data_IF_167113346299
#
_entry.id   IF_167113346299
#
_cell.length_a   1.000
_cell.length_b   1.000
_cell.length_c   1.000
_cell.angle_alpha   90.00
_cell.angle_beta   90.00
_cell.angle_gamma   90.00
#
_symmetry.space_group_name_H-M   'P 1'
#
loop_
_entity.id
_entity.type
_entity.pdbx_description
1 polymer ?
#
# COMPACT_ATOMS: atom_id res chain seq x y z
N UNK A 1 -57.79 -27.71 -0.24
CA UNK A 1 -55.93 -28.49 -0.71
C UNK A 1 -55.11 -27.56 -1.32
N UNK A 2 -55.87 -26.96 -2.52
CA UNK A 2 -54.65 -26.80 -3.90
C UNK A 2 -54.26 -25.27 -3.30
N UNK A 3 -55.42 -24.50 -2.91
CA UNK A 3 -54.71 -23.12 -2.62
C UNK A 3 -53.99 -22.95 -1.09
N UNK A 4 -54.06 -23.79 -0.46
CA UNK A 4 -53.03 -23.98 0.74
C UNK A 4 -51.32 -24.16 0.32
N UNK A 5 -51.01 -25.15 -1.31
CA UNK A 5 -50.09 -25.56 -1.49
C UNK A 5 -49.28 -23.82 -2.62
N UNK A 6 -50.63 -23.33 -2.87
CA UNK A 6 -50.34 -22.07 -3.95
C UNK A 6 -49.52 -21.23 -2.91
N UNK A 7 -50.30 -20.68 -1.57
CA UNK A 7 -49.94 -20.16 -0.43
C UNK A 7 -48.57 -20.42 0.01
N UNK A 8 -48.05 -21.43 0.33
CA UNK A 8 -47.04 -22.04 0.70
C UNK A 8 -45.76 -21.92 -0.35
N UNK A 9 -46.19 -22.24 -1.67
CA UNK A 9 -45.45 -21.75 -2.84
C UNK A 9 -45.16 -20.35 -2.86
N UNK A 10 -46.31 -19.46 -2.60
CA UNK A 10 -45.88 -17.90 -2.71
C UNK A 10 -44.85 -17.48 -1.72
N UNK A 11 -45.29 -18.26 -0.25
CA UNK A 11 -44.02 -17.80 1.31
C UNK A 11 -42.61 -17.71 0.37
N UNK A 12 -42.38 -19.49 -0.42
CA UNK A 12 -41.32 -19.52 0.04
C UNK A 12 -40.65 -18.89 -1.36
N UNK A 13 -40.98 -18.19 -2.53
CA UNK A 13 -40.44 -17.42 -3.63
C UNK A 13 -40.52 -15.78 -2.86
N UNK A 14 -40.66 -15.69 -1.98
CA UNK A 14 -40.67 -14.18 -1.08
C UNK A 14 -39.40 -14.69 -0.43
N UNK A 15 -39.61 -15.24 0.26
CA UNK A 15 -38.06 -15.86 1.27
C UNK A 15 -36.94 -16.06 0.40
N UNK A 16 -36.72 -16.41 -0.65
CA UNK A 16 -36.10 -16.49 -1.63
C UNK A 16 -35.30 -15.32 -2.68
N UNK A 17 -36.06 -14.82 -2.42
CA UNK A 17 -35.99 -13.02 -3.47
C UNK A 17 -35.45 -12.51 -2.00
N UNK A 18 -35.74 -12.27 -0.95
CA UNK A 18 -35.81 -11.63 0.04
C UNK A 18 -34.25 -12.14 0.71
N UNK A 19 -33.71 -13.36 0.70
CA UNK A 19 -32.55 -14.21 0.50
C UNK A 19 -31.17 -13.59 -0.27
N UNK A 20 -31.72 -14.06 -1.86
CA UNK A 20 -31.28 -13.22 -2.89
C UNK A 20 -30.27 -11.36 -2.53
N UNK A 21 -31.31 -10.94 -2.36
CA UNK A 21 -31.80 -8.59 -2.04
C UNK A 21 -30.72 -8.90 -1.03
N UNK A 22 -30.50 -9.60 0.16
CA UNK A 22 -29.39 -9.52 1.20
C UNK A 22 -28.31 -9.98 1.20
N UNK A 23 -27.98 -11.27 0.10
CA UNK A 23 -27.15 -11.80 -0.23
C UNK A 23 -25.96 -10.71 -1.18
N UNK A 24 -26.87 -9.98 -1.85
CA UNK A 24 -26.10 -8.95 -2.99
C UNK A 24 -25.88 -7.92 -2.29
N UNK A 25 -26.37 -7.46 -0.92
CA UNK A 25 -26.00 -6.21 -0.37
C UNK A 25 -24.59 -6.54 0.32
N UNK A 26 -23.94 -7.80 0.46
CA UNK A 26 -22.92 -8.11 1.29
C UNK A 26 -22.02 -8.59 0.22
N UNK A 27 -22.13 -8.44 -1.15
CA UNK A 27 -21.09 -8.55 -2.16
C UNK A 27 -20.87 -7.56 -3.12
N UNK A 28 -20.97 -6.49 -2.93
CA UNK A 28 -20.97 -5.21 -3.70
C UNK A 28 -19.47 -4.55 -3.46
N UNK A 29 -18.62 -4.73 -4.40
CA UNK A 29 -17.23 -4.92 -4.23
C UNK A 29 -17.76 -3.15 -4.95
N UNK A 30 -17.58 -2.03 -4.46
CA UNK A 30 -17.33 -0.63 -5.03
C UNK A 30 -16.81 -0.67 -6.40
N UNK A 31 -17.82 -0.88 -7.70
CA UNK A 31 -17.59 -0.48 -8.87
C UNK A 31 -16.92 0.79 -8.68
N UNK A 32 -15.81 1.50 -8.64
CA UNK A 32 -15.84 3.04 -8.54
C UNK A 32 -16.48 3.40 -10.46
N UNK A 33 -17.52 4.59 -9.72
CA UNK A 33 -18.12 4.99 -10.92
C UNK A 33 -17.00 5.68 -11.88
N UNK A 34 -17.03 5.37 -12.82
CA UNK A 34 -16.04 6.12 -13.81
C UNK A 34 -16.41 7.56 -13.93
N UNK A 35 -15.84 8.94 -13.60
CA UNK A 35 -16.03 9.98 -13.90
C UNK A 35 -15.14 10.87 -14.95
N UNK A 36 -16.43 11.13 -16.12
CA UNK A 36 -15.75 11.94 -17.01
C UNK A 36 -14.65 12.79 -16.71
N UNK A 37 -14.12 13.38 -16.78
CA UNK A 37 -13.38 14.60 -16.98
C UNK A 37 -12.86 15.00 -18.14
N UNK A 38 -13.63 15.87 -18.55
CA UNK A 38 -13.14 16.96 -19.96
C UNK A 38 -12.11 16.95 -20.81
N UNK A 39 -11.45 15.97 -20.37
CA UNK A 39 -10.09 15.96 -21.22
C UNK A 39 -9.80 14.36 -22.29
N UNK A 40 -10.74 13.37 -21.88
CA UNK A 40 -11.04 12.07 -22.35
C UNK A 40 -9.81 11.30 -21.46
N UNK A 41 -9.52 11.49 -20.19
CA UNK A 41 -8.82 10.57 -19.84
C UNK A 41 -9.64 10.03 -18.66
N UNK A 42 -10.02 8.68 -18.92
CA UNK A 42 -10.69 7.98 -18.35
C UNK A 42 -10.00 8.18 -16.14
N UNK A 43 -10.25 8.76 -15.74
CA UNK A 43 -10.10 8.83 -14.08
C UNK A 43 -10.74 7.58 -13.69
N UNK A 44 -10.96 6.39 -13.26
CA UNK A 44 -11.39 5.76 -12.73
C UNK A 44 -11.25 6.31 -11.53
N UNK A 45 -11.74 6.47 -10.39
CA UNK A 45 -11.68 7.23 -9.58
C UNK A 45 -11.15 5.81 -8.24
N UNK A 46 -9.74 6.13 -7.83
CA UNK A 46 -9.44 4.77 -7.18
C UNK A 46 -9.24 5.15 -5.85
N UNK A 47 -9.84 4.50 -5.14
CA UNK A 47 -9.74 4.40 -3.60
C UNK A 47 -8.03 4.99 -3.32
N UNK A 48 -8.04 5.26 -2.39
CA UNK A 48 -6.35 5.69 -2.09
C UNK A 48 -5.80 4.60 -1.30
N UNK A 49 -4.77 4.51 -1.63
CA UNK A 49 -3.69 3.28 -1.38
C UNK A 49 -3.72 3.47 0.52
N UNK A 50 -4.34 4.37 0.81
CA UNK A 50 -4.30 4.56 2.46
C UNK A 50 -5.39 3.63 3.34
N UNK A 51 -6.54 3.17 1.99
CA UNK A 51 -7.53 2.47 2.18
C UNK A 51 -6.98 0.83 2.48
N UNK A 52 -6.07 0.32 2.11
CA UNK A 52 -5.45 -0.66 1.70
C UNK A 52 -3.98 -1.36 2.53
N UNK A 53 -3.63 -0.21 3.38
CA UNK A 53 -2.46 -0.28 4.19
C UNK A 53 -2.54 -1.69 4.81
N UNK A 54 -3.10 -1.37 5.92
CA UNK A 54 -3.52 -2.32 6.91
C UNK A 54 -4.23 -3.62 5.80
N UNK A 55 -3.65 -4.83 5.67
CA UNK A 55 -2.41 -5.48 5.90
C UNK A 55 -0.87 -5.14 5.81
N UNK A 56 -0.53 -4.75 4.91
CA UNK A 56 0.47 -4.89 3.87
C UNK A 56 1.66 -3.67 5.04
N UNK A 57 1.34 -2.91 5.60
CA UNK A 57 1.92 -2.06 6.62
C UNK A 57 1.58 -2.77 8.35
N UNK A 58 2.53 -2.52 9.03
CA UNK A 58 2.19 -2.42 10.80
C UNK A 58 1.13 -1.54 11.24
N UNK A 59 0.57 -1.76 12.28
CA UNK A 59 0.03 -0.56 12.95
C UNK A 59 1.00 -0.07 13.99
N UNK A 60 0.30 1.59 14.10
CA UNK A 60 1.49 1.78 15.16
C UNK A 60 1.84 1.47 16.39
N UNK A 61 0.88 0.56 16.89
CA UNK A 61 1.19 0.34 17.91
C UNK A 61 2.23 -0.87 17.87
N UNK A 62 2.44 -1.71 16.75
CA UNK A 62 3.07 -2.49 17.10
C UNK A 62 4.83 -1.85 16.45
N UNK A 63 5.13 -0.90 15.73
CA UNK A 63 6.12 -0.01 15.28
C UNK A 63 6.71 0.26 16.97
N UNK A 64 5.37 1.06 17.50
CA UNK A 64 5.90 1.63 18.85
C UNK A 64 6.27 0.43 19.57
N UNK A 65 6.22 -0.71 19.72
CA UNK A 65 6.53 -1.90 20.15
C UNK A 65 7.81 -2.51 19.50
N UNK A 66 7.90 -2.33 18.56
CA UNK A 66 9.06 -2.93 18.07
C UNK A 66 10.61 -1.91 18.15
N UNK A 67 10.33 -0.65 17.97
CA UNK A 67 11.18 0.53 18.14
C UNK A 67 11.58 0.60 19.77
N UNK A 68 10.51 0.34 20.68
CA UNK A 68 10.29 0.00 22.45
C UNK A 68 11.19 -0.85 23.10
N UNK A 69 11.79 -2.20 21.92
CA UNK A 69 12.38 -3.61 22.17
C UNK A 69 13.63 -3.39 21.75
N UNK A 70 14.28 -2.39 21.13
CA UNK A 70 15.22 -2.13 19.98
C UNK A 70 16.46 -1.41 21.51
N UNK A 71 17.39 -2.23 21.66
CA UNK A 71 18.27 -1.00 22.64
C UNK A 71 19.66 -0.09 22.28
N UNK A 72 19.85 -0.28 21.24
CA UNK A 72 20.74 0.40 20.40
C UNK A 72 19.80 0.32 19.09
N UNK A 73 20.64 1.62 18.11
CA UNK A 73 20.10 2.25 17.14
C UNK A 73 21.35 1.53 16.13
N UNK A 74 21.46 1.65 14.41
CA UNK A 74 22.15 0.90 13.12
C UNK A 74 24.00 1.31 13.58
N UNK A 75 24.20 2.59 14.47
CA UNK A 75 25.56 2.85 14.38
C UNK A 75 26.23 2.19 15.98
N UNK A 76 25.11 1.52 16.83
CA UNK A 76 25.18 0.83 17.86
C UNK A 76 25.23 1.86 19.45
N UNK A 77 24.71 2.88 18.93
CA UNK A 77 24.10 4.30 20.02
C UNK A 77 23.34 3.63 21.08
N UNK A 78 23.31 3.64 22.32
CA UNK A 78 22.15 3.61 23.19
C UNK A 78 20.96 4.36 22.02
N UNK A 79 19.42 3.88 22.05
CA UNK A 79 18.55 4.57 22.21
C UNK A 79 17.53 5.51 23.05
N UNK A 80 17.53 6.54 23.37
CA UNK A 80 16.95 7.32 24.42
C UNK A 80 15.56 7.28 23.94
N UNK A 81 14.61 7.78 24.78
CA UNK A 81 12.96 8.14 24.64
C UNK A 81 12.75 8.79 23.58
N UNK A 82 13.32 9.99 23.26
CA UNK A 82 13.08 10.74 22.37
C UNK A 82 14.04 10.29 21.49
N UNK A 83 14.61 9.46 21.05
CA UNK A 83 15.28 8.78 19.95
C UNK A 83 13.96 7.88 19.24
N UNK A 84 13.48 7.24 20.21
CA UNK A 84 12.71 6.37 19.66
C UNK A 84 11.09 7.07 19.14
N UNK A 85 10.77 7.88 20.16
CA UNK A 85 10.05 9.45 19.21
C UNK A 85 10.17 9.49 18.35
N UNK A 86 11.04 10.15 17.67
CA UNK A 86 11.84 10.78 16.44
C UNK A 86 11.80 9.31 15.21
N UNK A 87 12.49 8.69 15.77
CA UNK A 87 11.84 7.27 14.52
C UNK A 87 10.92 6.74 14.37
N UNK A 88 9.83 6.69 15.39
CA UNK A 88 8.39 6.56 14.96
C UNK A 88 7.86 8.16 13.67
N UNK A 89 8.59 9.25 14.22
CA UNK A 89 7.73 9.78 13.91
C UNK A 89 8.27 10.34 12.49
N UNK A 90 9.83 9.89 12.31
CA UNK A 90 10.07 9.89 10.65
C UNK A 90 9.47 8.74 9.98
N UNK A 91 9.33 7.51 10.15
CA UNK A 91 8.66 6.44 9.76
C UNK A 91 7.11 6.81 9.04
N UNK A 92 6.48 7.23 10.15
CA UNK A 92 4.89 7.65 9.71
C UNK A 92 5.10 9.16 8.46
N UNK A 93 5.82 9.92 8.94
CA UNK A 93 5.98 11.08 7.66
C UNK A 93 6.63 10.48 6.25
N UNK A 94 7.31 9.51 6.66
CA UNK A 94 8.00 8.79 4.98
C UNK A 94 7.01 8.01 4.39
N UNK A 95 5.93 7.27 5.07
CA UNK A 95 5.11 6.81 4.65
C UNK A 95 4.13 7.51 4.02
N UNK A 96 3.51 8.73 4.82
CA UNK A 96 3.07 9.82 4.17
C UNK A 96 3.07 10.58 3.28
N UNK A 97 4.23 11.06 2.69
CA UNK A 97 5.25 11.24 1.77
C UNK A 97 4.56 10.19 0.79
N UNK A 98 4.87 9.05 0.39
CA UNK A 98 4.70 8.25 -0.30
C UNK A 98 3.69 7.48 -0.74
N UNK A 99 2.70 7.86 0.32
CA UNK A 99 0.82 7.84 0.08
C UNK A 99 0.61 9.45 -0.62
N UNK A 100 1.00 10.36 -0.28
CA UNK A 100 0.75 11.24 -1.03
C UNK A 100 1.37 11.99 -2.81
N UNK A 101 2.54 11.60 -2.78
CA UNK A 101 3.06 11.01 -3.77
C UNK A 101 2.16 10.21 -4.94
N UNK A 102 1.60 9.23 -4.28
CA UNK A 102 0.61 8.38 -5.08
C UNK A 102 -0.40 9.11 -5.58
N UNK A 103 -1.16 9.23 -5.08
CA UNK A 103 -2.04 10.05 -4.79
C UNK A 103 -2.40 11.88 -5.74
N UNK A 104 -1.06 12.40 -5.43
CA UNK A 104 -0.90 13.27 -6.70
C UNK A 104 -0.66 12.87 -8.03
N UNK A 105 0.43 11.77 -7.84
CA UNK A 105 0.98 10.80 -9.45
C UNK A 105 -0.52 10.38 -10.07
N UNK A 106 -1.79 9.91 -8.98
CA UNK A 106 -3.32 9.36 -10.02
C UNK A 106 -3.60 11.12 -10.48
N UNK A 107 -3.70 11.90 -10.03
CA UNK A 107 -4.21 13.41 -10.28
C UNK A 107 -4.07 13.57 -11.38
N UNK A 108 -2.13 13.54 -11.43
CA UNK A 108 -1.39 14.03 -12.65
C UNK A 108 -1.37 13.20 -13.81
N UNK A 109 -1.90 12.15 -13.72
CA UNK A 109 -1.79 11.19 -14.50
C UNK A 109 -0.31 10.34 -14.93
N UNK A 110 0.52 10.20 -13.53
CA UNK A 110 1.83 9.55 -13.44
C UNK A 110 1.74 8.21 -13.21
N UNK A 111 2.24 7.17 -13.91
CA UNK A 111 2.02 6.09 -13.74
C UNK A 111 3.44 5.03 -13.43
N UNK A 112 4.03 5.94 -13.31
CA UNK A 112 6.00 4.92 -12.82
C UNK A 112 6.48 6.04 -11.54
N UNK A 113 7.33 5.45 -11.04
CA UNK A 113 7.41 5.34 -9.79
C UNK A 113 8.86 5.08 -9.55
N UNK A 114 10.08 5.19 -8.90
CA UNK A 114 11.29 4.91 -8.82
C UNK A 114 11.40 4.88 -7.30
N UNK A 115 11.67 3.69 -6.69
CA UNK A 115 12.40 3.52 -4.94
C UNK A 115 13.92 4.56 -4.93
N UNK A 116 13.98 5.53 -4.32
CA UNK A 116 15.22 6.12 -4.34
C UNK A 116 15.32 5.64 -2.54
N UNK A 117 17.05 5.13 -2.93
CA UNK A 117 17.61 4.49 -1.87
C UNK A 117 18.17 5.63 -1.39
N UNK A 118 18.10 5.94 0.49
CA UNK A 118 18.52 7.34 1.04
C UNK A 118 20.14 6.81 1.05
N UNK A 119 20.55 7.57 1.62
CA UNK A 119 22.63 7.68 1.62
C UNK A 119 23.11 6.96 2.07
N UNK A 120 21.90 6.10 3.50
CA UNK A 120 22.98 4.56 4.40
C UNK A 120 22.12 3.31 3.38
N UNK A 121 23.55 2.68 3.31
CA UNK A 121 23.52 1.23 2.57
C UNK A 121 22.83 0.45 4.17
N UNK A 122 21.44 1.10 4.20
CA UNK A 122 20.55 0.15 4.49
C UNK A 122 19.89 -0.99 3.71
N UNK A 123 19.57 -1.86 3.73
CA UNK A 123 19.03 -3.23 3.44
C UNK A 123 17.73 -3.00 3.25
N UNK A 124 17.37 -1.56 1.94
CA UNK A 124 16.32 -1.69 1.63
C UNK A 124 16.39 -2.40 0.43
N UNK A 125 14.34 -3.09 0.53
CA UNK A 125 13.70 -3.67 -0.43
C UNK A 125 14.97 -4.38 -2.01
N UNK A 126 14.79 -5.50 -1.95
CA UNK A 126 15.80 -5.73 -3.25
C UNK A 126 15.95 -5.32 -4.78
N UNK A 127 14.42 -4.67 -4.70
CA UNK A 127 14.45 -4.10 -6.04
C UNK A 127 14.35 -2.91 -6.13
N UNK A 128 14.72 -2.12 -5.12
CA UNK A 128 15.02 -0.93 -4.80
C UNK A 128 16.82 0.04 -6.07
N UNK A 129 16.50 -0.86 -7.02
CA UNK A 129 18.08 -0.98 -8.05
C UNK A 129 17.46 0.33 -8.85
N UNK A 130 18.50 0.32 -9.16
CA UNK A 130 18.45 2.07 -9.76
C UNK A 130 17.78 2.04 -11.17
N UNK A 131 17.47 0.68 -12.11
CA UNK A 131 17.07 0.26 -12.71
C UNK A 131 15.35 -0.13 -13.02
N UNK A 132 14.92 -0.30 -12.16
CA UNK A 132 13.76 -0.68 -12.16
C UNK A 132 12.69 0.49 -11.45
N UNK A 133 11.11 0.25 -12.19
CA UNK A 133 10.15 1.37 -12.03
C UNK A 133 8.89 0.31 -11.44
N UNK A 134 7.93 0.75 -10.49
CA UNK A 134 7.12 0.26 -10.09
C UNK A 134 5.91 0.85 -10.66
N UNK A 135 5.01 0.27 -10.86
CA UNK A 135 3.52 1.30 -12.00
C UNK A 135 2.76 1.11 -10.64
N UNK A 136 2.01 2.30 -10.74
CA UNK A 136 0.85 3.30 -9.92
C UNK A 136 -0.05 1.86 -9.52
N UNK A 137 -0.24 1.32 -10.54
CA UNK A 137 -1.52 -0.07 -10.49
C UNK A 137 -0.51 -1.13 -9.39
N UNK A 138 0.68 -1.37 -9.74
CA UNK A 138 1.34 -2.04 -8.97
C UNK A 138 1.15 -2.11 -7.32
N UNK A 139 1.35 -0.49 -7.02
CA UNK A 139 1.49 -0.41 -5.55
C UNK A 139 -0.13 0.24 -5.17
N UNK A 140 -1.49 0.26 -5.32
CA UNK A 140 -2.76 -0.10 -5.23
C UNK A 140 -2.98 -1.37 -5.28
N UNK A 141 -2.10 -2.26 -5.95
CA UNK A 141 -2.39 -3.84 -5.60
C UNK A 141 -1.80 -4.61 -4.59
N UNK A 142 -0.63 -3.93 -4.17
CA UNK A 142 0.56 -3.97 -3.19
C UNK A 142 0.80 -3.14 -2.64
N UNK A 143 0.02 -2.19 -1.85
CA UNK A 143 0.70 -1.18 -0.87
C UNK A 143 2.08 -1.52 -0.21
N UNK A 144 2.70 -2.64 0.45
CA UNK A 144 3.60 -3.21 0.90
C UNK A 144 4.98 -2.94 0.18
N UNK A 145 4.79 -2.20 -1.34
CA UNK A 145 5.84 -1.47 -2.12
C UNK A 145 5.95 -0.24 -2.22
N UNK A 146 5.17 -0.12 -0.96
CA UNK A 146 5.00 1.87 -0.54
C UNK A 146 6.30 1.97 0.40
N UNK A 147 7.46 2.80 0.36
CA UNK A 147 8.54 3.12 1.00
C UNK A 147 8.22 3.90 2.54
N UNK A 148 8.54 3.99 3.46
CA UNK A 148 9.47 3.40 4.28
C UNK A 148 8.92 1.65 4.49
N UNK A 149 9.87 0.66 4.40
CA UNK A 149 9.63 -0.54 4.67
C UNK A 149 9.71 -0.95 5.98
N UNK A 150 10.32 -0.10 6.72
CA UNK A 150 10.71 -0.10 8.28
C UNK A 150 11.77 0.86 9.44
N UNK A 151 10.95 0.87 10.07
CA UNK A 151 11.46 2.20 11.21
C UNK A 151 13.08 2.40 10.61
N UNK A 152 13.62 3.44 10.12
CA UNK A 152 14.99 3.43 9.97
C UNK A 152 14.97 3.50 8.14
N UNK A 153 14.16 2.94 7.90
CA UNK A 153 14.67 2.60 6.26
C UNK A 153 14.09 4.04 6.05
N UNK A 154 15.15 4.64 5.20
CA UNK A 154 15.31 6.52 4.34
C UNK A 154 14.72 6.23 2.91
N UNK A 155 14.53 5.06 2.55
CA UNK A 155 13.92 5.03 1.00
C UNK A 155 12.68 5.65 0.92
N UNK A 156 12.25 6.22 -0.40
CA UNK A 156 11.24 7.18 -0.46
C UNK A 156 11.30 7.21 -2.21
N UNK A 157 9.87 7.30 -2.03
CA UNK A 157 9.18 7.47 -3.81
C UNK A 157 9.43 8.45 -4.62
N UNK A 158 10.26 8.34 -5.64
CA UNK A 158 10.06 9.34 -6.50
C UNK A 158 9.20 9.21 -7.91
N UNK A 159 8.60 10.46 -8.18
CA UNK A 159 7.62 10.48 -9.93
C UNK A 159 8.15 10.20 -10.72
N UNK A 160 8.03 9.99 -11.76
CA UNK A 160 8.59 10.02 -13.23
C UNK A 160 8.92 11.42 -13.55
N UNK A 161 7.63 12.44 -13.02
CA UNK A 161 8.08 13.87 -13.30
C UNK A 161 9.45 14.75 -12.79
N UNK A 162 9.90 13.11 -11.57
CA UNK A 162 10.72 13.92 -10.91
C UNK A 162 12.70 13.76 -12.03
N UNK A 163 12.36 12.54 -12.12
CA UNK A 163 13.28 12.19 -13.13
C UNK A 163 14.00 12.22 -13.99
N UNK A 164 12.66 12.58 -14.84
CA UNK A 164 12.80 12.56 -16.61
C UNK A 164 14.18 12.11 -17.21
N UNK A 165 14.79 11.14 -17.38
CA UNK A 165 15.97 10.60 -17.60
C UNK A 165 16.37 9.67 -18.76
N UNK A 166 17.09 9.62 -20.21
CA UNK A 166 17.39 8.80 -20.85
C UNK A 166 17.93 7.39 -20.62
N UNK A 167 17.46 6.75 -19.17
CA UNK A 167 17.67 5.76 -18.90
C UNK A 167 16.52 4.64 -19.20
N UNK A 168 17.19 3.48 -19.87
CA UNK A 168 16.12 2.36 -19.64
C UNK A 168 16.00 1.90 -18.42
N UNK A 169 14.79 2.10 -17.79
CA UNK A 169 14.10 1.43 -16.68
C UNK A 169 13.29 -0.08 -17.17
N UNK A 170 13.87 -0.73 -16.66
CA UNK A 170 12.72 -1.82 -16.44
C UNK A 170 11.76 -1.98 -15.25
N UNK A 171 10.29 -2.26 -15.71
CA UNK A 171 9.21 -2.87 -15.02
C UNK A 171 9.68 -3.49 -13.69
N UNK A 172 9.41 -3.31 -12.41
CA UNK A 172 9.69 -4.64 -11.29
C UNK A 172 8.39 -5.52 -11.81
N UNK A 173 8.67 -6.40 -12.19
CA UNK A 173 7.26 -7.50 -12.15
C UNK A 173 7.73 -8.50 -11.02
N UNK A 174 6.12 -7.99 -10.70
CA UNK A 174 5.48 -9.11 -9.09
C UNK A 174 5.39 -10.26 -10.03
N UNK A 175 6.10 -11.11 -9.26
CA UNK A 175 5.91 -12.70 -9.42
C UNK A 175 6.87 -13.58 -10.02
N UNK A 176 7.97 -12.78 -11.10
CA UNK A 176 8.68 -13.28 -11.57
C UNK A 176 10.37 -13.55 -10.05
N UNK A 177 10.33 -13.09 -8.77
CA UNK A 177 10.44 -13.20 -7.92
C UNK A 177 9.87 -13.93 -6.85
N UNK A 178 10.38 -15.37 -6.56
CA UNK A 178 9.69 -15.53 -5.50
C UNK A 178 9.15 -14.73 -4.05
N UNK A 179 9.99 -14.14 -3.59
CA UNK A 179 9.53 -13.05 -2.12
C UNK A 179 9.59 -11.47 -2.51
N UNK A 180 8.36 -11.29 -2.79
CA UNK A 180 8.75 -9.42 -2.15
C UNK A 180 9.41 -9.52 -1.23
N UNK A 181 11.00 -9.44 -1.10
CA UNK A 181 12.06 -9.32 -0.24
C UNK A 181 11.93 -8.20 -0.08
N UNK A 182 10.76 -7.14 0.04
CA UNK A 182 10.71 -6.07 1.10
C UNK A 182 11.27 -6.66 2.84
N UNK A 183 12.49 -6.27 3.16
CA UNK A 183 12.73 -6.94 4.36
C UNK A 183 11.35 -6.49 5.09
N UNK A 184 11.49 -8.02 6.10
CA UNK A 184 10.38 -8.73 6.53
C UNK A 184 10.56 -7.59 7.95
N UNK A 185 9.95 -6.20 8.59
CA UNK A 185 9.87 -5.42 9.56
C UNK A 185 10.50 -6.26 10.76
N UNK A 186 9.74 -7.06 10.92
CA UNK A 186 10.40 -8.13 12.14
C UNK A 186 11.82 -8.88 12.06
N UNK A 187 12.42 -8.81 10.98
CA UNK A 187 13.29 -9.78 11.03
C UNK A 187 14.52 -8.53 11.13
N UNK A 188 14.50 -7.29 10.63
CA UNK A 188 15.03 -6.30 11.18
C UNK A 188 15.31 -5.97 12.57
N UNK A 189 16.52 -6.16 12.64
CA UNK A 189 17.66 -6.15 14.43
C UNK A 189 17.81 -4.74 14.13
N UNK A 190 17.59 -3.97 13.80
CA UNK A 190 18.47 -2.51 13.77
C UNK A 190 17.45 -1.53 13.15
N UNK A 191 17.89 -0.36 14.01
CA UNK A 191 16.78 1.06 14.10
C UNK A 191 17.30 2.20 13.63
N UNK A 192 16.89 3.27 13.19
CA UNK A 192 17.79 4.33 13.34
C UNK A 192 16.64 5.93 13.43
#
# INVERSE_FOLDING_TARGET
>A
MEIFIVIIFLVILIVITMYIALQKKSGEEDIPLATIHASGIYSVIRKSPRENLHPAKPPASEIAAFVGAAEKDMDGVPLSGADRERIIARWNAGLEDSITAVEKGDREGVQRFLIKKGPVDAVCAIFAKKNYFILREDIYRHPELLPPFFPGCECRLESEAEWQTAVDFEHFRLGEHEQYAIPYWKQVKKVR
#
